data_IF_786192750318
#
_entry.id   IF_786192750318
#
_cell.length_a   1.000
_cell.length_b   1.000
_cell.length_c   1.000
_cell.angle_alpha   90.00
_cell.angle_beta   90.00
_cell.angle_gamma   90.00
#
_symmetry.space_group_name_H-M   'P 1'
#
loop_
_entity.id
_entity.type
_entity.pdbx_description
1 polymer ?
#
# COMPACT_ATOMS: atom_id res chain seq x y z
N UNK A 1 6.52 9.75 -5.00
CA UNK A 1 5.50 10.21 -3.96
C UNK A 1 4.32 9.70 -3.69
N UNK A 2 3.87 8.83 -2.46
CA UNK A 2 2.68 8.89 -2.12
C UNK A 2 2.18 10.03 -1.78
N UNK A 3 0.74 9.40 -1.62
CA UNK A 3 -0.18 10.58 -1.75
C UNK A 3 -1.24 9.80 -0.97
N UNK A 4 -1.56 10.92 -0.22
CA UNK A 4 -2.86 10.52 1.16
C UNK A 4 -4.24 9.97 0.12
N UNK A 5 -5.24 9.13 0.65
CA UNK A 5 -6.59 9.08 0.10
C UNK A 5 -6.31 8.10 -1.23
N UNK A 6 -5.00 7.99 -2.08
CA UNK A 6 -4.88 7.40 -3.11
C UNK A 6 -4.75 6.22 -3.04
N UNK A 7 -5.06 5.40 -3.61
CA UNK A 7 -5.07 3.52 -3.50
C UNK A 7 -3.62 3.40 -4.39
N UNK A 8 -3.18 2.16 -4.28
CA UNK A 8 -1.56 1.63 -4.26
C UNK A 8 -1.81 0.24 -4.28
N UNK A 9 -0.96 -0.45 -5.24
CA UNK A 9 -0.82 -2.13 -5.00
C UNK A 9 0.77 -2.40 -4.13
N UNK A 10 0.68 -3.60 -3.35
CA UNK A 10 1.50 -3.98 -2.66
C UNK A 10 2.62 -4.42 -3.82
N UNK A 11 3.71 -4.22 -3.73
CA UNK A 11 4.69 -5.28 -4.66
C UNK A 11 4.60 -6.39 -4.29
N UNK A 12 4.54 -7.53 -5.10
CA UNK A 12 4.64 -8.87 -4.93
C UNK A 12 6.14 -9.39 -3.95
N UNK A 13 5.80 -10.16 -2.96
CA UNK A 13 7.14 -10.55 -2.14
C UNK A 13 6.98 -12.09 -2.56
N UNK A 14 7.88 -12.68 -3.05
CA UNK A 14 7.76 -13.76 -3.42
C UNK A 14 7.71 -14.69 -2.23
N UNK A 15 6.80 -15.66 -2.37
CA UNK A 15 5.88 -16.51 -1.30
C UNK A 15 5.18 -15.97 -0.51
N UNK A 16 4.58 -14.89 -1.08
CA UNK A 16 2.62 -14.52 -0.99
C UNK A 16 2.14 -14.78 -1.89
N UNK A 17 1.53 -15.83 -2.09
CA UNK A 17 0.70 -16.10 -3.69
C UNK A 17 -0.66 -15.59 -3.88
N UNK A 18 -0.96 -14.77 -2.79
CA UNK A 18 -2.81 -14.75 -2.32
C UNK A 18 -3.13 -13.09 -2.48
N UNK A 19 -2.03 -12.02 -2.24
CA UNK A 19 -2.57 -10.80 -2.10
C UNK A 19 -2.09 -9.85 -3.70
N UNK A 20 -1.83 -10.08 -4.58
CA UNK A 20 -1.27 -9.90 -6.20
C UNK A 20 -2.80 -9.11 -6.28
N UNK A 21 -3.64 -8.93 -6.20
CA UNK A 21 -5.28 -8.07 -6.54
C UNK A 21 -5.25 -7.24 -5.35
N UNK A 22 -5.27 -7.20 -4.61
CA UNK A 22 -5.72 -6.12 -3.34
C UNK A 22 -5.14 -4.53 -3.16
N UNK A 23 -6.02 -3.69 -3.49
CA UNK A 23 -5.35 -2.22 -3.54
C UNK A 23 -5.38 -1.88 -1.60
N UNK A 24 -4.47 -1.01 -1.72
CA UNK A 24 -4.25 -0.10 0.01
C UNK A 24 -4.46 1.28 -0.40
N UNK A 25 -5.77 1.87 0.58
CA UNK A 25 -6.02 3.55 0.14
C UNK A 25 -4.91 4.08 1.33
N UNK A 26 -3.87 5.31 0.79
CA UNK A 26 -3.25 5.35 2.57
C UNK A 26 -3.82 6.60 3.22
N UNK A 27 -4.16 6.38 4.45
CA UNK A 27 -4.88 6.97 5.08
C UNK A 27 -3.90 7.88 6.06
N UNK A 28 -2.51 7.87 6.13
CA UNK A 28 -1.93 8.30 6.98
C UNK A 28 -0.41 8.29 7.11
N UNK A 29 0.86 9.34 7.28
CA UNK A 29 2.16 8.97 7.21
C UNK A 29 2.50 8.55 8.27
N UNK A 30 2.85 7.56 8.74
CA UNK A 30 3.68 6.97 10.31
C UNK A 30 5.22 7.88 10.67
N UNK A 31 5.84 8.07 9.41
CA UNK A 31 7.15 8.21 9.43
C UNK A 31 7.33 8.65 8.17
N UNK A 32 9.11 9.15 7.86
CA UNK A 32 9.01 9.35 6.51
C UNK A 32 9.03 8.22 5.27
N UNK A 33 9.60 6.80 6.04
CA UNK A 33 9.74 5.53 5.42
C UNK A 33 8.62 5.09 5.58
N UNK A 34 7.47 4.98 6.47
CA UNK A 34 6.53 4.21 6.68
C UNK A 34 5.22 4.98 6.68
N UNK A 35 3.77 3.81 5.82
CA UNK A 35 2.52 4.89 5.67
C UNK A 35 1.90 3.68 6.13
N UNK A 36 0.30 4.34 6.78
CA UNK A 36 -0.33 3.69 7.35
C UNK A 36 -1.79 3.58 6.17
N UNK A 37 -2.24 2.65 5.83
CA UNK A 37 -2.80 2.01 4.86
C UNK A 37 -4.05 1.02 5.51
N UNK A 38 -5.20 1.33 4.41
CA UNK A 38 -6.37 0.65 4.54
C UNK A 38 -7.14 0.23 3.21
N UNK A 39 -7.40 -1.22 3.44
CA UNK A 39 -8.09 -1.95 2.43
C UNK A 39 -9.02 -2.05 2.19
N UNK A 40 -9.84 -3.20 1.89
CA UNK A 40 -11.55 -2.15 1.68
C UNK A 40 -12.54 -2.96 2.51
N UNK A 41 -11.87 -3.79 3.55
CA UNK A 41 -12.40 -4.29 4.30
C UNK A 41 -12.09 -3.40 6.04
N UNK A 42 -11.63 -2.56 5.56
CA UNK A 42 -11.36 -1.38 6.41
C UNK A 42 -10.15 -1.40 7.33
N UNK A 43 -9.77 -3.02 7.32
CA UNK A 43 -8.25 -4.03 8.08
C UNK A 43 -6.99 -2.38 7.64
N UNK A 44 -6.42 -1.99 8.77
CA UNK A 44 -5.32 -0.92 8.85
C UNK A 44 -4.13 -1.74 8.75
N UNK A 45 -3.31 -1.26 7.69
CA UNK A 45 -1.36 -1.75 7.97
C UNK A 45 -0.71 -0.85 7.93
N UNK A 46 0.26 -0.99 8.23
CA UNK A 46 1.36 -0.60 8.31
C UNK A 46 2.87 -1.07 6.88
N UNK A 47 3.20 -0.22 6.22
CA UNK A 47 3.63 -0.24 5.32
C UNK A 47 4.89 0.32 4.90
N UNK A 48 5.94 0.04 4.79
CA UNK A 48 7.28 0.84 4.28
C UNK A 48 6.52 1.24 2.47
N UNK A 49 6.76 2.52 2.34
CA UNK A 49 6.94 3.38 1.24
C UNK A 49 7.46 2.52 -0.65
N UNK A 50 8.83 1.72 0.02
CA UNK A 50 9.18 1.09 -1.40
C UNK A 50 8.16 -0.16 -1.84
N UNK A 51 7.32 -0.79 -0.94
CA UNK A 51 6.50 -1.59 -1.27
C UNK A 51 4.73 -1.40 -1.96
N UNK A 52 5.19 0.18 -2.05
CA UNK A 52 3.83 0.53 -2.54
C UNK A 52 4.20 0.93 -4.58
N UNK A 53 3.32 0.49 -5.04
CA UNK A 53 3.36 0.60 -6.57
C UNK A 53 2.19 1.50 -6.96
N UNK A 54 2.34 2.63 -7.46
CA UNK A 54 1.01 3.26 -8.07
C UNK A 54 0.63 2.44 -9.17
N UNK A 55 -0.55 2.08 -9.49
CA UNK A 55 -0.75 1.18 -10.65
C UNK A 55 -1.31 2.85 -11.52
N UNK A 56 -1.06 3.90 -11.56
CA UNK A 56 -1.14 4.32 -12.44
C UNK A 56 0.02 5.14 -12.97
N UNK A 57 1.50 4.93 -12.54
CA UNK A 57 2.50 4.45 -13.07
C UNK A 57 3.66 3.22 -13.58
N UNK A 58 2.64 2.32 -13.74
CA UNK A 58 3.31 0.70 -14.33
C UNK A 58 2.62 0.54 -15.00
#
# INVERSE_FOLDING_TARGET
MIELGKKYKLKKIRGFENYDNEYYKVIGFYNFETIICENTYKERFVFRKEFLIDPTKA
#
